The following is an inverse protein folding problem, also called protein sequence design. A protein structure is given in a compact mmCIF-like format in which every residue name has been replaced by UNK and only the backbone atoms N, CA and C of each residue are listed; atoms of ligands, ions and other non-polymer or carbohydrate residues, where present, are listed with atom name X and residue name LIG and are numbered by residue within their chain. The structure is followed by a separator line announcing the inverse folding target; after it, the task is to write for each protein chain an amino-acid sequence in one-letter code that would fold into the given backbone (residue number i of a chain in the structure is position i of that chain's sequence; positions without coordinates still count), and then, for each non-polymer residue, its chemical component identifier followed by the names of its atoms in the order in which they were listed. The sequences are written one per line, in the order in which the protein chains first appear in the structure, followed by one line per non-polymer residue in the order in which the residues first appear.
data_IF_422139043726
#
_entry.id   IF_422139043726
#
_cell.length_a   1.000
_cell.length_b   1.000
_cell.length_c   1.000
_cell.angle_alpha   90.00
_cell.angle_beta   90.00
_cell.angle_gamma   90.00
#
_symmetry.space_group_name_H-M   'P 1'
#
loop_
_entity.id
_entity.type
_entity.pdbx_description
1 polymer ?
#
# COMPACT_ATOMS: atom_id res chain seq x y z
N UNK A 1 -1.94 24.90 5.20
CA UNK A 1 -1.31 25.34 6.26
C UNK A 1 0.48 26.02 6.72
N UNK A 2 0.65 26.94 7.05
CA UNK A 2 1.99 27.27 7.33
C UNK A 2 2.76 26.60 7.88
N UNK A 3 4.34 26.58 7.33
CA UNK A 3 4.76 25.73 8.21
C UNK A 3 5.16 26.15 9.28
N UNK A 4 5.67 25.39 10.98
CA UNK A 4 5.40 25.44 11.85
C UNK A 4 3.91 25.96 12.97
N UNK A 5 2.78 25.58 12.27
CA UNK A 5 1.96 25.62 13.30
C UNK A 5 1.25 24.42 13.58
N UNK A 6 0.88 24.30 14.51
CA UNK A 6 0.05 23.28 14.36
C UNK A 6 -1.05 22.54 14.23
N UNK A 7 -0.92 21.09 13.75
CA UNK A 7 -2.17 20.70 12.60
C UNK A 7 -3.31 19.82 13.77
N UNK A 8 -4.26 20.23 13.02
CA UNK A 8 -5.92 19.49 13.88
C UNK A 8 -5.26 18.33 13.62
N UNK A 9 -5.66 17.30 15.05
CA UNK A 9 -5.39 15.99 15.43
C UNK A 9 -6.16 15.40 14.11
N UNK A 10 -6.62 14.29 13.76
CA UNK A 10 -7.63 13.57 13.01
C UNK A 10 -7.21 12.51 13.59
N UNK A 11 -8.42 11.71 13.88
CA UNK A 11 -8.73 10.07 14.56
C UNK A 11 -8.44 9.47 12.52
N UNK A 12 -7.78 8.08 13.25
CA UNK A 12 -7.11 7.32 12.31
C UNK A 12 -8.25 6.14 12.79
N UNK A 13 -8.46 5.46 11.16
CA UNK A 13 -8.80 4.04 11.67
C UNK A 13 -8.25 3.14 10.37
N UNK A 14 -8.51 1.78 10.59
CA UNK A 14 -7.88 0.83 10.12
C UNK A 14 -8.38 0.55 8.73
N UNK A 15 -7.84 0.86 7.41
CA UNK A 15 -8.64 1.51 6.35
C UNK A 15 -8.69 -0.55 5.19
N UNK A 16 -7.41 -0.89 5.93
CA UNK A 16 -7.20 -2.38 5.00
C UNK A 16 -5.97 -2.68 5.74
N UNK A 17 -5.84 -4.19 6.12
CA UNK A 17 -5.10 -4.64 6.42
C UNK A 17 -4.17 -5.16 4.78
N UNK A 18 -2.82 -5.43 4.65
CA UNK A 18 -2.43 -5.90 3.61
C UNK A 18 -1.64 -6.79 3.84
N UNK A 19 -1.22 -7.97 5.11
CA UNK A 19 -1.10 -9.02 4.98
C UNK A 19 -1.03 -9.82 4.20
N UNK A 20 -2.36 -9.98 4.28
CA UNK A 20 -2.88 -10.91 2.69
C UNK A 20 -2.48 -10.93 1.56
N UNK A 21 -2.70 -9.53 0.95
CA UNK A 21 -2.23 -9.47 -0.77
C UNK A 21 -0.13 -9.73 -0.97
N UNK A 22 0.19 -9.47 0.62
CA UNK A 22 1.65 -9.38 0.66
C UNK A 22 2.22 -10.39 0.46
N UNK A 23 1.47 -11.45 1.46
CA UNK A 23 1.48 -13.31 0.98
C UNK A 23 1.16 -14.11 0.22
N UNK A 24 -0.16 -13.36 -0.87
CA UNK A 24 -0.42 -14.32 -1.50
C UNK A 24 0.24 -15.14 -2.81
N UNK A 25 1.69 -14.53 -2.69
CA UNK A 25 3.32 -15.27 -3.84
C UNK A 25 3.11 -16.39 -2.94
N UNK A 26 3.05 -16.67 -2.01
CA UNK A 26 3.37 -18.25 -1.09
C UNK A 26 4.73 -18.16 -0.55
N UNK A 27 5.58 -16.88 -0.65
CA UNK A 27 6.60 -16.76 -0.33
C UNK A 27 6.99 -16.05 1.25
N UNK A 28 8.03 -15.41 1.80
CA UNK A 28 7.91 -15.00 2.70
C UNK A 28 6.99 -13.43 2.26
N UNK A 29 6.54 -12.78 3.18
CA UNK A 29 5.87 -11.50 2.87
C UNK A 29 6.52 -10.29 2.19
N UNK A 30 6.21 -10.23 0.62
CA UNK A 30 7.05 -8.92 0.51
C UNK A 30 6.59 -7.86 1.33
N UNK A 31 7.69 -7.03 1.43
CA UNK A 31 7.98 -5.58 2.40
C UNK A 31 7.51 -4.46 1.17
N UNK A 32 7.93 -3.52 2.17
CA UNK A 32 8.18 -1.75 1.62
C UNK A 32 6.91 -2.12 0.36
N UNK A 33 5.92 -1.73 0.46
CA UNK A 33 4.42 -1.21 0.24
C UNK A 33 4.68 0.40 -0.22
N UNK A 34 5.24 0.91 -1.23
CA UNK A 34 5.24 2.21 -1.31
C UNK A 34 4.38 3.41 -2.12
N UNK A 35 3.91 2.37 -3.42
CA UNK A 35 2.77 3.13 -3.85
C UNK A 35 1.35 2.49 -3.77
N UNK A 36 0.28 3.46 -3.54
CA UNK A 36 -0.62 3.50 -3.46
C UNK A 36 -1.60 4.68 -4.60
N UNK A 37 -2.81 3.52 -4.83
CA UNK A 37 -3.21 5.04 -5.90
C UNK A 37 -4.98 4.38 -6.29
N UNK A 38 -6.17 5.20 -6.38
CA UNK A 38 -7.15 4.81 -6.67
C UNK A 38 -7.45 5.01 -8.19
N UNK A 39 -7.79 4.22 -8.50
CA UNK A 39 -8.09 4.15 -10.03
C UNK A 39 -9.69 3.85 -10.13
N UNK A 40 -9.65 4.36 -11.72
CA UNK A 40 -11.29 4.19 -12.37
C UNK A 40 -11.89 5.11 -11.35
N UNK A 41 -13.24 5.24 -11.55
CA UNK A 41 -14.15 6.06 -11.75
C UNK A 41 -15.54 5.89 -11.05
N UNK A 42 -16.40 6.33 -10.45
CA UNK A 42 -17.39 5.97 -9.94
C UNK A 42 -17.64 4.78 -9.06
N UNK A 43 -18.81 3.85 -9.41
CA UNK A 43 -18.44 2.58 -8.68
C UNK A 43 -17.48 1.58 -9.21
N UNK A 44 -16.88 2.04 -10.17
CA UNK A 44 -15.39 1.43 -10.58
C UNK A 44 -14.01 1.49 -10.03
N UNK A 45 -14.30 2.46 -9.27
CA UNK A 45 -12.98 2.74 -8.31
C UNK A 45 -12.54 1.31 -7.45
N UNK A 46 -11.22 1.28 -7.88
CA UNK A 46 -10.61 0.21 -7.35
C UNK A 46 -9.07 1.13 -6.40
N UNK A 47 -8.78 0.69 -5.35
CA UNK A 47 -7.41 0.51 -4.42
C UNK A 47 -6.59 -0.67 -5.29
N UNK A 48 -5.29 0.01 -5.67
CA UNK A 48 -3.99 -0.82 -6.31
C UNK A 48 -3.29 0.15 -5.48
N UNK A 49 -1.57 -0.82 -5.24
CA UNK A 49 -0.41 -0.64 -4.67
C UNK A 49 1.11 -1.18 -5.38
N UNK A 50 1.92 -0.74 -5.02
CA UNK A 50 2.93 -1.43 -5.39
C UNK A 50 3.88 -1.35 -4.25
N UNK A 51 4.35 -2.82 -4.42
CA UNK A 51 5.78 -2.90 -3.35
C UNK A 51 7.40 -2.62 -4.13
N UNK A 52 7.80 -1.66 -3.56
CA UNK A 52 9.20 -1.75 -4.08
C UNK A 52 10.25 -2.00 -3.25
N UNK A 53 10.38 -3.67 -3.52
CA UNK A 53 11.09 -4.35 -2.84
C UNK A 53 12.74 -4.24 -3.76
N UNK A 54 13.51 -3.29 -2.90
CA UNK A 54 15.28 -2.61 -3.18
C UNK A 54 16.19 -3.68 -3.41
N UNK A 55 15.83 -4.97 -2.47
CA UNK A 55 16.47 -6.57 -2.55
C UNK A 55 17.58 -5.97 -1.68
N UNK A 56 17.63 -5.92 -0.75
CA UNK A 56 18.38 -5.98 0.54
C UNK A 56 18.33 -7.17 1.11
N UNK A 57 18.98 -7.45 2.40
CA UNK A 57 19.60 -8.74 2.09
C UNK A 57 18.55 -9.47 3.08
N UNK A 58 18.01 -10.50 2.73
CA UNK A 58 16.34 -11.48 2.71
C UNK A 58 14.97 -11.19 2.11
N UNK A 59 15.60 -10.32 1.25
CA UNK A 59 14.54 -9.91 0.41
C UNK A 59 14.18 -10.00 -1.00
N UNK A 60 13.35 -10.53 -1.86
CA UNK A 60 13.69 -11.06 -3.43
C UNK A 60 13.98 -10.12 -4.23
N UNK A 61 13.91 -8.60 -3.75
CA UNK A 61 14.06 -7.65 -4.74
C UNK A 61 13.28 -6.99 -6.39
N UNK A 62 11.90 -7.98 -5.87
CA UNK A 62 10.74 -8.06 -6.83
C UNK A 62 9.74 -6.83 -6.54
N UNK A 63 9.64 -6.16 -7.45
CA UNK A 63 8.84 -5.11 -7.50
C UNK A 63 7.65 -5.98 -7.59
N UNK A 64 6.20 -5.75 -7.01
CA UNK A 64 5.03 -6.73 -6.99
C UNK A 64 3.58 -5.60 -7.14
N UNK A 65 2.68 -5.29 -8.23
CA UNK A 65 1.16 -5.01 -8.78
C UNK A 65 0.66 -5.44 -7.56
N UNK A 66 -0.20 -4.87 -6.25
CA UNK A 66 -1.57 -5.58 -5.74
C UNK A 66 -2.64 -4.98 -6.06
N UNK A 67 -3.71 -5.84 -6.03
CA UNK A 67 -4.99 -5.27 -6.62
C UNK A 67 -5.70 -5.49 -5.07
N UNK A 68 -5.89 -4.58 -4.35
CA UNK A 68 -6.42 -4.26 -3.45
C UNK A 68 -7.51 -3.92 -2.46
N UNK A 69 -8.48 -3.93 -4.44
CA UNK A 69 -10.02 -4.28 -4.39
C UNK A 69 -11.07 -2.96 -4.67
N UNK A 70 -11.98 -2.82 -4.29
CA UNK A 70 -12.60 -2.09 -4.81
C UNK A 70 -13.22 -0.97 -3.89
N UNK A 71 -13.51 0.17 -3.87
CA UNK A 71 -13.31 1.30 -2.69
C UNK A 71 -15.36 1.60 -3.02
#
# INVERSE_FOLDING_TARGET
MPAGVVKPLVGKGLAKDLLPELRAGGATAHDKPEGLAVIGDGRSKRLVGVVDNDGLDDAPGESVFLRLGRL
#
